data_IF_380254069486
#
_entry.id   IF_380254069486
#
_cell.length_a   1.000
_cell.length_b   1.000
_cell.length_c   1.000
_cell.angle_alpha   90.00
_cell.angle_beta   90.00
_cell.angle_gamma   90.00
#
_symmetry.space_group_name_H-M   'P 1'
#
loop_
_entity.id
_entity.type
_entity.pdbx_description
1 polymer ?
#
# COMPACT_ATOMS: atom_id res chain seq x y z
N UNK A 1 19.74 -10.51 5.78
CA UNK A 1 19.22 -9.54 4.24
C UNK A 1 17.83 -10.06 4.60
N UNK A 2 16.52 -9.03 4.69
CA UNK A 2 15.85 -9.41 4.20
C UNK A 2 15.26 -9.72 2.77
N UNK A 3 14.84 -10.88 2.33
CA UNK A 3 14.19 -10.84 0.56
C UNK A 3 12.80 -10.34 1.22
N UNK A 4 12.47 -9.27 0.62
CA UNK A 4 11.41 -8.48 0.34
C UNK A 4 10.73 -8.75 -1.21
N UNK A 5 9.62 -8.90 -1.03
CA UNK A 5 8.57 -9.25 -2.36
C UNK A 5 8.26 -7.98 -2.63
N UNK A 6 8.11 -7.57 -3.85
CA UNK A 6 7.86 -6.32 -3.94
C UNK A 6 6.74 -6.31 -5.40
N UNK A 7 5.95 -5.56 -5.43
CA UNK A 7 5.07 -5.27 -6.22
C UNK A 7 5.56 -4.08 -7.30
N UNK A 8 6.05 -4.22 -8.26
CA UNK A 8 6.10 -3.32 -9.63
C UNK A 8 4.83 -2.27 -9.82
N UNK A 9 4.82 -0.90 -9.06
CA UNK A 9 3.77 -0.19 -10.00
C UNK A 9 4.11 0.87 -9.86
N UNK A 10 3.91 1.41 -11.37
CA UNK A 10 4.16 2.70 -12.04
C UNK A 10 5.69 1.90 -12.27
N UNK A 11 6.98 3.18 -11.53
CA UNK A 11 8.51 3.47 -11.76
C UNK A 11 9.05 2.86 -10.40
N UNK A 12 7.65 2.28 -9.41
CA UNK A 12 8.34 2.33 -8.07
C UNK A 12 8.06 0.60 -7.20
N UNK A 13 9.30 0.33 -6.36
CA UNK A 13 8.71 -1.03 -6.07
C UNK A 13 8.10 -0.90 -4.67
N UNK A 14 7.02 -1.68 -4.27
CA UNK A 14 6.33 -1.46 -2.83
C UNK A 14 6.33 -2.76 -2.53
N UNK A 15 6.53 -2.87 -1.09
CA UNK A 15 6.78 -3.95 -0.39
C UNK A 15 5.19 -4.50 -0.13
N UNK A 16 5.49 -5.77 -0.45
CA UNK A 16 4.67 -6.95 0.02
C UNK A 16 4.08 -7.38 1.30
N UNK A 17 3.90 -6.67 1.87
CA UNK A 17 3.13 -7.13 3.42
C UNK A 17 2.65 -6.08 3.87
N UNK A 18 1.57 -6.74 4.75
CA UNK A 18 0.92 -6.27 6.26
C UNK A 18 1.43 -5.85 7.12
N UNK A 19 3.13 -5.71 7.26
CA UNK A 19 3.72 -5.57 8.65
C UNK A 19 4.43 -4.02 8.16
N UNK A 20 4.31 -3.25 8.80
CA UNK A 20 4.89 -1.83 8.16
C UNK A 20 6.39 -2.13 9.23
N UNK A 21 6.78 -2.84 9.82
CA UNK A 21 8.60 -2.75 9.97
C UNK A 21 9.13 -3.34 9.31
N UNK A 22 8.20 -4.17 8.35
CA UNK A 22 9.04 -4.91 7.50
C UNK A 22 9.40 -3.93 6.12
N UNK A 23 8.91 -2.87 5.88
CA UNK A 23 8.73 -1.61 4.94
C UNK A 23 10.26 -1.24 4.39
N UNK A 24 11.06 -1.67 5.32
CA UNK A 24 12.24 -0.61 5.20
C UNK A 24 12.56 -0.26 6.90
N UNK A 25 14.00 0.65 6.77
CA UNK A 25 14.54 1.24 7.87
C UNK A 25 13.17 1.87 8.97
N UNK A 26 13.30 1.35 10.25
CA UNK A 26 12.01 2.25 11.04
C UNK A 26 12.80 3.74 11.38
N UNK A 27 12.00 4.83 11.07
CA UNK A 27 12.20 6.55 11.80
C UNK A 27 12.03 6.70 13.04
N UNK A 28 10.21 6.53 12.88
CA UNK A 28 9.55 6.72 14.08
C UNK A 28 8.37 5.89 14.09
N UNK A 29 7.75 5.83 15.70
CA UNK A 29 6.70 4.98 15.73
C UNK A 29 6.20 5.23 16.87
N UNK A 30 4.88 5.90 16.72
CA UNK A 30 3.90 6.61 17.70
C UNK A 30 2.71 6.34 17.61
N UNK A 31 2.30 5.54 18.65
CA UNK A 31 0.83 4.95 18.71
C UNK A 31 0.61 3.96 17.28
N UNK A 32 -0.02 4.39 16.52
CA UNK A 32 -0.40 3.38 15.10
C UNK A 32 0.11 4.29 13.79
N UNK A 33 0.90 5.09 14.17
CA UNK A 33 1.93 5.82 13.20
C UNK A 33 3.22 5.48 13.00
N UNK A 34 2.94 5.03 11.98
CA UNK A 34 4.52 4.49 11.67
C UNK A 34 5.11 5.54 10.37
N UNK A 35 6.83 5.78 9.95
CA UNK A 35 7.32 6.33 9.34
C UNK A 35 8.64 5.45 9.44
N UNK A 36 8.69 4.73 7.87
CA UNK A 36 9.91 3.80 7.63
C UNK A 36 10.39 4.49 6.50
N UNK A 37 11.50 4.43 6.81
CA UNK A 37 12.82 4.79 5.40
C UNK A 37 13.12 3.72 4.55
N UNK A 38 12.22 3.57 3.57
CA UNK A 38 12.70 2.35 2.32
C UNK A 38 13.73 2.43 1.25
N UNK A 39 14.00 3.49 1.22
CA UNK A 39 15.69 3.64 0.62
C UNK A 39 15.88 4.98 0.98
N UNK A 40 17.09 5.51 0.25
CA UNK A 40 17.75 6.59 0.86
C UNK A 40 16.99 8.30 0.54
N UNK A 41 15.89 8.04 -0.47
CA UNK A 41 14.73 9.07 -1.20
C UNK A 41 13.33 9.18 -0.88
N UNK A 42 13.33 7.43 -0.15
CA UNK A 42 11.76 7.10 -0.71
C UNK A 42 11.37 7.02 1.11
N UNK A 43 10.22 7.64 1.52
CA UNK A 43 9.36 7.00 2.40
C UNK A 43 7.95 7.11 2.40
N UNK A 44 7.97 5.89 3.71
CA UNK A 44 6.28 5.53 4.09
C UNK A 44 5.61 5.85 5.36
N UNK A 45 4.59 7.09 4.80
CA UNK A 45 4.03 7.12 6.27
C UNK A 45 2.90 5.96 6.44
N UNK A 46 2.89 5.07 7.64
CA UNK A 46 1.91 4.25 7.28
C UNK A 46 0.90 4.74 9.12
N UNK A 47 -0.74 4.40 8.71
CA UNK A 47 -1.47 4.45 9.64
C UNK A 47 -2.02 3.29 9.52
N UNK A 48 -1.96 2.26 10.96
CA UNK A 48 -2.24 1.24 11.78
C UNK A 48 -3.76 1.56 11.85
N UNK A 49 -4.97 0.62 11.59
CA UNK A 49 -6.23 0.23 12.14
C UNK A 49 -6.13 -1.07 12.27
N UNK A 50 -7.04 -1.56 12.78
CA UNK A 50 -7.52 -2.74 13.31
C UNK A 50 -7.33 -4.04 11.94
N UNK A 51 -8.10 -3.55 11.01
CA UNK A 51 -7.60 -4.17 9.54
C UNK A 51 -7.37 -3.73 8.39
N UNK A 52 -6.76 -2.52 8.90
CA UNK A 52 -6.35 -0.93 7.65
C UNK A 52 -4.89 -0.78 7.84
N UNK A 53 -3.91 -0.90 6.53
CA UNK A 53 -3.03 -0.10 6.70
C UNK A 53 -3.35 1.18 5.83
N UNK A 54 -3.34 1.84 5.75
CA UNK A 54 -3.18 3.32 4.98
C UNK A 54 -1.97 4.00 5.05
N UNK A 55 -1.31 3.94 3.99
CA UNK A 55 -0.11 3.86 3.14
C UNK A 55 -0.07 5.03 2.79
N UNK A 56 1.03 6.33 2.71
CA UNK A 56 1.27 7.37 1.93
C UNK A 56 2.93 6.80 1.58
N UNK A 57 3.31 7.79 0.32
CA UNK A 57 4.60 7.21 -0.30
C UNK A 57 5.13 8.87 -0.45
N UNK A 58 6.25 8.88 0.05
CA UNK A 58 6.87 10.62 -0.39
C UNK A 58 8.44 10.20 -0.89
N UNK A 59 8.94 10.92 -1.80
CA UNK A 59 10.04 10.92 -2.20
C UNK A 59 10.43 12.60 -2.53
N UNK A 60 11.77 12.10 -1.74
CA UNK A 60 12.70 13.68 -1.26
C UNK A 60 11.56 15.30 -0.37
N UNK A 61 10.55 14.18 -0.10
CA UNK A 61 9.93 15.36 1.05
C UNK A 61 8.40 15.65 0.24
N UNK A 62 8.36 14.84 -1.37
CA UNK A 62 7.18 15.35 -2.06
C UNK A 62 6.49 14.10 -1.93
N UNK A 63 5.21 14.72 -1.68
CA UNK A 63 4.45 13.03 -1.56
C UNK A 63 3.64 12.90 -3.16
N UNK A 64 4.15 11.24 -3.39
CA UNK A 64 3.85 10.57 -4.54
C UNK A 64 2.60 9.89 -4.84
N UNK A 65 1.74 9.02 -3.93
CA UNK A 65 0.58 8.25 -3.88
C UNK A 65 0.48 7.74 -2.54
N UNK A 66 -0.92 7.36 -2.54
CA UNK A 66 -1.37 6.67 -1.07
C UNK A 66 -2.16 5.50 -1.57
N UNK A 67 -1.89 4.53 -0.62
CA UNK A 67 -3.34 3.25 -0.66
C UNK A 67 -3.46 2.48 0.79
N UNK A 68 -4.29 1.94 0.28
CA UNK A 68 -4.83 1.26 1.83
C UNK A 68 -4.81 -0.68 1.38
N UNK A 69 -4.74 -0.98 2.67
CA UNK A 69 -4.22 -2.65 2.29
C UNK A 69 -5.38 -3.27 3.52
N UNK A 70 -5.99 -3.67 3.07
CA UNK A 70 -7.32 -4.18 3.94
C UNK A 70 -6.74 -5.95 4.35
N UNK A 71 -6.59 -5.89 5.34
CA UNK A 71 -6.05 -7.10 5.95
C UNK A 71 -7.13 -8.58 6.60
N UNK A 72 -7.16 -9.43 5.41
CA UNK A 72 -8.00 -10.16 5.32
C UNK A 72 -7.77 -11.37 6.53
N UNK A 73 -6.38 -11.60 6.81
CA UNK A 73 -6.28 -12.44 8.02
C UNK A 73 -4.39 -12.39 7.78
N UNK A 74 -3.91 -13.02 8.17
CA UNK A 74 -2.35 -12.98 8.76
C UNK A 74 -1.67 -12.99 7.81
N UNK A 75 -2.07 -13.96 7.01
CA UNK A 75 -1.38 -14.65 5.05
C UNK A 75 -2.11 -13.54 3.44
N UNK A 76 -3.03 -13.04 4.52
CA UNK A 76 -3.95 -12.58 2.94
C UNK A 76 -4.16 -11.16 3.53
N UNK A 77 -3.94 -10.31 2.07
CA UNK A 77 -5.05 -8.97 2.21
C UNK A 77 -5.15 -8.39 1.06
N UNK A 78 -5.31 -7.38 0.85
CA UNK A 78 -6.33 -6.55 -0.22
C UNK A 78 -5.44 -5.22 -0.27
N UNK A 79 -4.64 -4.72 -1.95
CA UNK A 79 -4.13 -3.61 -1.34
C UNK A 79 -4.81 -2.54 -2.78
N UNK A 80 -5.80 -2.13 -1.87
CA UNK A 80 -6.73 -0.19 -2.79
C UNK A 80 -5.56 0.58 -3.10
N UNK A 81 -5.37 0.53 -4.69
CA UNK A 81 -4.19 1.62 -4.52
C UNK A 81 -4.73 2.20 -6.23
N UNK A 82 -5.17 3.31 -6.30
CA UNK A 82 -5.83 3.87 -7.14
C UNK A 82 -7.38 3.36 -7.87
N UNK A 83 -7.51 2.70 -9.04
CA UNK A 83 -8.48 2.35 -9.51
C UNK A 83 -8.16 0.85 -9.47
N UNK A 84 -7.39 0.40 -8.91
CA UNK A 84 -6.87 -0.96 -8.47
C UNK A 84 -6.63 -1.63 -7.58
N UNK A 85 -7.49 -2.70 -7.23
CA UNK A 85 -7.24 -3.81 -6.22
C UNK A 85 -6.31 -4.80 -6.48
N UNK A 86 -5.03 -5.37 -5.57
CA UNK A 86 -4.42 -6.65 -5.56
C UNK A 86 -4.60 -7.30 -4.54
N UNK A 87 -5.19 -8.96 -5.12
CA UNK A 87 -5.24 -9.81 -3.91
C UNK A 87 -4.10 -10.35 -3.86
N UNK A 88 -3.08 -10.15 -2.49
CA UNK A 88 -2.23 -11.74 -2.03
C UNK A 88 -2.25 -12.43 -1.11
N UNK A 89 -1.61 -13.49 -1.45
CA UNK A 89 -1.92 -14.23 -0.67
C UNK A 89 -0.17 -15.04 0.02
N UNK A 90 0.21 -15.00 0.91
CA UNK A 90 1.57 -15.45 1.06
C UNK A 90 2.71 -14.58 0.80
N UNK A 91 2.42 -13.35 0.76
CA UNK A 91 2.99 -12.03 0.34
C UNK A 91 3.52 -12.40 -1.54
N UNK A 92 2.75 -13.02 -1.86
CA UNK A 92 2.64 -12.89 -3.14
C UNK A 92 0.99 -12.62 -4.26
N UNK A 93 1.53 -12.13 -4.97
CA UNK A 93 0.28 -11.11 -5.83
C UNK A 93 -0.23 -12.61 -6.74
N UNK A 94 -1.72 -12.76 -6.54
CA UNK A 94 -2.50 -13.63 -7.26
C UNK A 94 -3.62 -13.31 -7.67
N UNK A 95 -4.25 -11.92 -7.48
CA UNK A 95 -5.42 -11.29 -8.37
C UNK A 95 -5.02 -9.96 -8.54
N UNK A 96 -5.28 -9.01 -9.53
CA UNK A 96 -5.64 -7.61 -10.00
C UNK A 96 -6.81 -7.89 -10.90
N UNK A 97 -7.61 -6.53 -10.29
CA UNK A 97 -8.86 -6.28 -10.76
C UNK A 97 -9.37 -4.83 -10.88
N UNK A 98 -9.46 -4.20 -12.07
CA UNK A 98 -9.24 -2.96 -12.35
C UNK A 98 -11.15 -2.13 -11.57
N UNK A 99 -10.98 -1.50 -10.92
CA UNK A 99 -12.84 -0.80 -11.07
C UNK A 99 -12.86 0.36 -12.03
N UNK A 100 -13.82 -0.31 -13.19
CA UNK A 100 -14.59 0.12 -14.11
C UNK A 100 -15.55 1.04 -13.52
N UNK A 101 -15.03 2.55 -13.61
CA UNK A 101 -16.13 3.42 -13.42
C UNK A 101 -16.77 3.90 -14.79
N UNK A 102 -18.47 3.40 -15.09
CA UNK A 102 -18.95 3.73 -15.81
C UNK A 102 -19.69 5.27 -15.58
N UNK A 103 -19.35 6.01 -16.14
CA UNK A 103 -20.05 7.35 -16.42
C UNK A 103 -21.84 6.89 -16.46
N UNK A 104 -22.91 7.58 -16.00
CA UNK A 104 -24.07 6.97 -16.18
C UNK A 104 -24.84 8.55 -16.80
N UNK A 105 -25.32 8.50 -17.90
CA UNK A 105 -25.43 9.54 -18.51
C UNK A 105 -27.15 9.46 -17.77
N UNK A 106 -27.23 10.11 -16.78
CA UNK A 106 -29.03 10.37 -16.38
C UNK A 106 -29.36 11.52 -16.67
N UNK A 107 -30.55 11.53 -18.14
CA UNK A 107 -31.10 12.43 -18.74
C UNK A 107 -32.26 12.41 -17.64
N UNK A 108 -31.95 14.09 -17.07
CA UNK A 108 -33.83 14.50 -16.20
C UNK A 108 -34.45 14.53 -17.09
N UNK A 109 -35.78 14.58 -17.22
CA UNK A 109 -36.80 14.39 -18.22
C UNK A 109 -37.68 16.08 -17.45
#
# INVERSE_FOLDING_TARGET
>A
MFNLNCQNYKHYKLPITINPLEYGKLIIKIDNIIVSQINMTNIALIRQFDRINNVKIFKEGDFLFEYSDHIINENNFIRSLENNKFTFENNTLIRTTTEIIKKCDYKIK
#
